data_IF_360851502207
#
_entry.id   IF_360851502207
#
_cell.length_a   1.000
_cell.length_b   1.000
_cell.length_c   1.000
_cell.angle_alpha   90.00
_cell.angle_beta   90.00
_cell.angle_gamma   90.00
#
_symmetry.space_group_name_H-M   'P 1'
#
loop_
_entity.id
_entity.type
_entity.pdbx_description
1 polymer ?
#
# COMPACT_ATOMS: atom_id res chain seq x y z
N UNK A 1 32.02 -44.02 15.93
CA UNK A 1 30.73 -43.06 15.26
C UNK A 1 29.75 -43.38 16.64
N UNK A 2 29.10 -42.74 16.99
CA UNK A 2 27.58 -41.87 17.12
C UNK A 2 27.06 -40.67 17.54
N UNK A 3 26.75 -39.63 17.09
CA UNK A 3 26.68 -38.73 16.53
C UNK A 3 25.21 -38.47 15.78
N UNK A 4 24.31 -38.88 17.29
CA UNK A 4 22.95 -38.56 16.99
C UNK A 4 22.55 -37.47 17.61
N UNK A 5 22.18 -36.48 17.48
CA UNK A 5 20.92 -35.62 18.05
C UNK A 5 21.29 -34.41 17.39
N UNK A 6 20.36 -34.07 16.01
CA UNK A 6 19.74 -33.54 15.27
C UNK A 6 19.01 -32.12 16.27
N UNK A 7 19.94 -31.10 16.64
CA UNK A 7 18.98 -30.01 17.47
C UNK A 7 18.10 -29.39 16.21
N UNK A 8 17.29 -29.08 17.15
CA UNK A 8 16.30 -28.31 15.81
C UNK A 8 16.34 -27.24 15.59
N UNK A 9 16.50 -26.91 14.57
CA UNK A 9 16.46 -25.10 13.68
C UNK A 9 14.91 -25.07 13.99
N UNK A 10 14.83 -23.74 15.15
CA UNK A 10 13.34 -23.42 14.92
C UNK A 10 14.08 -21.83 14.48
N UNK A 11 13.77 -22.11 12.97
CA UNK A 11 13.39 -20.72 12.34
C UNK A 11 12.08 -20.76 12.11
N UNK A 12 11.23 -19.99 12.55
CA UNK A 12 9.37 -19.92 12.39
C UNK A 12 8.69 -18.64 12.64
N UNK A 13 9.60 -17.70 13.24
CA UNK A 13 8.55 -16.58 13.85
C UNK A 13 8.05 -15.70 12.43
N UNK A 14 7.43 -15.82 12.10
CA UNK A 14 6.41 -15.36 10.39
C UNK A 14 5.84 -13.95 11.48
N UNK A 15 6.37 -12.86 10.92
CA UNK A 15 5.29 -11.50 11.11
C UNK A 15 5.30 -11.03 9.51
N UNK A 16 3.80 -11.89 8.80
CA UNK A 16 3.45 -11.80 7.88
C UNK A 16 2.45 -10.21 7.94
N UNK A 17 3.64 -9.23 8.03
CA UNK A 17 3.07 -7.87 7.94
C UNK A 17 2.48 -7.36 6.36
N UNK A 18 1.22 -8.25 5.90
CA UNK A 18 0.73 -8.34 4.19
C UNK A 18 -0.61 -7.50 4.81
N UNK A 19 -0.33 -6.37 5.04
CA UNK A 19 -1.37 -4.99 4.90
C UNK A 19 -0.86 -3.97 3.81
N UNK A 20 -0.73 -4.58 2.88
CA UNK A 20 -0.44 -3.91 0.97
C UNK A 20 -1.78 -4.35 0.85
N UNK A 21 -3.19 -3.63 1.67
CA UNK A 21 -4.25 -3.69 0.89
C UNK A 21 -3.91 -3.94 -0.88
N UNK A 22 -4.63 -4.75 -0.86
CA UNK A 22 -4.94 -5.16 -2.25
C UNK A 22 -5.44 -3.91 -3.26
N UNK A 23 -4.54 -3.76 -4.20
CA UNK A 23 -5.27 -3.38 -5.72
C UNK A 23 -6.39 -2.65 -5.58
N UNK A 24 -7.02 -1.52 -5.15
CA UNK A 24 -7.90 -0.75 -5.25
C UNK A 24 -7.98 -0.12 -6.96
N UNK A 25 -8.37 -0.73 -7.52
CA UNK A 25 -8.25 -0.86 -8.70
C UNK A 25 -9.54 0.79 -8.87
N UNK A 26 -10.38 1.06 -7.91
CA UNK A 26 -11.14 2.19 -7.75
C UNK A 26 -9.42 2.97 -7.02
N UNK A 27 -10.25 4.16 -7.88
CA UNK A 27 -8.59 5.33 -7.79
C UNK A 27 -9.27 6.37 -6.28
N UNK A 28 -10.35 5.93 -5.85
CA UNK A 28 -10.94 6.58 -4.93
C UNK A 28 -10.98 5.58 -3.52
N UNK A 29 -10.71 6.48 -2.49
CA UNK A 29 -10.56 5.76 -1.19
C UNK A 29 -11.86 6.74 -0.26
N UNK A 30 -12.04 5.80 0.81
CA UNK A 30 -12.78 5.81 2.05
C UNK A 30 -12.28 6.86 3.10
N UNK A 31 -11.16 7.10 2.94
CA UNK A 31 -10.86 8.00 3.84
C UNK A 31 -9.62 8.98 3.06
N UNK A 32 -9.72 10.21 3.64
CA UNK A 32 -8.23 10.88 3.47
C UNK A 32 -7.22 10.42 3.62
N UNK A 33 -6.88 9.75 5.46
CA UNK A 33 -5.90 8.97 5.15
C UNK A 33 -5.30 8.10 4.59
N UNK A 34 -6.51 7.25 4.01
CA UNK A 34 -5.97 5.95 3.04
C UNK A 34 -5.37 7.02 1.47
N UNK A 35 -6.20 7.89 1.15
CA UNK A 35 -5.95 8.36 -0.24
C UNK A 35 -4.61 9.52 -0.06
N UNK A 36 -4.00 9.89 1.32
CA UNK A 36 -2.82 10.43 1.40
C UNK A 36 -1.69 9.38 1.24
N UNK A 37 -2.12 8.19 1.98
CA UNK A 37 -0.90 7.17 1.72
C UNK A 37 -0.64 6.28 0.49
N UNK A 38 -1.75 6.76 -0.42
CA UNK A 38 -1.40 6.21 -1.77
C UNK A 38 -0.52 7.42 -2.09
N UNK A 39 -1.14 8.84 -2.21
CA UNK A 39 -0.79 9.65 -2.39
C UNK A 39 1.23 10.19 -2.76
N UNK A 40 1.43 9.39 -1.23
CA UNK A 40 3.11 9.66 -0.91
C UNK A 40 3.63 8.24 -1.81
N UNK A 41 3.21 7.27 -2.09
CA UNK A 41 3.28 6.15 -3.16
C UNK A 41 3.73 6.60 -4.47
N UNK A 42 2.60 7.81 -4.80
CA UNK A 42 2.07 8.52 -6.34
C UNK A 42 3.23 9.51 -6.47
N UNK A 43 4.29 10.07 -5.14
CA UNK A 43 4.55 11.00 -5.06
C UNK A 43 3.66 12.39 -5.35
N UNK A 44 2.72 12.12 -4.98
CA UNK A 44 1.35 13.34 -5.61
C UNK A 44 0.95 13.69 -3.53
N UNK A 45 -0.02 14.89 -3.92
CA UNK A 45 -0.01 15.52 -2.57
C UNK A 45 -1.40 16.25 -2.76
N UNK A 46 -2.12 16.50 -1.45
CA UNK A 46 -3.41 17.44 -1.51
C UNK A 46 -4.83 16.56 -2.03
N UNK A 47 -4.55 15.43 -1.22
CA UNK A 47 -5.67 14.26 -0.92
C UNK A 47 -7.08 15.38 -0.72
N UNK A 48 -8.41 15.43 -1.65
CA UNK A 48 -9.28 15.93 -2.04
C UNK A 48 -10.85 14.96 -2.02
N UNK A 49 -11.61 15.37 -1.39
CA UNK A 49 -13.10 14.62 -0.75
C UNK A 49 -13.64 15.08 -2.61
N UNK A 50 -14.11 13.41 -3.03
CA UNK A 50 -15.13 13.52 -4.35
C UNK A 50 -16.31 12.96 -3.63
N UNK A 51 -17.28 13.65 -2.99
CA UNK A 51 -18.20 12.72 -2.79
C UNK A 51 -17.78 12.18 -1.26
N UNK A 52 -18.34 11.17 -0.91
CA UNK A 52 -17.83 10.03 -0.14
C UNK A 52 -16.54 9.46 -0.15
N UNK A 53 -15.86 9.48 -1.22
CA UNK A 53 -14.24 8.71 -1.27
C UNK A 53 -13.57 10.26 -1.36
N UNK A 54 -12.30 10.05 -1.59
CA UNK A 54 -11.21 10.89 -1.58
C UNK A 54 -10.38 10.14 -2.17
N UNK A 55 -9.85 11.26 -3.32
CA UNK A 55 -8.88 11.21 -4.42
C UNK A 55 -7.70 11.31 -3.88
N UNK A 56 -5.88 10.91 -4.10
CA UNK A 56 -4.92 10.76 -3.19
C UNK A 56 -4.44 12.29 -3.73
N UNK A 57 -4.20 12.79 -4.87
CA UNK A 57 -3.58 13.59 -5.36
C UNK A 57 -4.53 15.16 -5.33
N UNK A 58 -4.26 16.66 -5.66
CA UNK A 58 -4.78 17.49 -5.15
C UNK A 58 -6.06 17.63 -6.56
N UNK A 59 -5.74 16.84 -7.82
CA UNK A 59 -6.65 17.18 -8.55
C UNK A 59 -6.56 15.76 -9.42
N UNK A 60 -7.80 15.50 -10.11
CA UNK A 60 -7.53 14.49 -11.18
C UNK A 60 -6.66 14.09 -12.45
N UNK A 61 -5.89 15.67 -12.64
CA UNK A 61 -4.87 15.34 -13.87
C UNK A 61 -3.34 15.04 -13.15
N UNK A 62 -3.81 15.72 -12.08
CA UNK A 62 -2.15 15.04 -11.48
C UNK A 62 -2.17 13.93 -10.71
N UNK A 63 -3.55 13.07 -10.74
CA UNK A 63 -3.38 11.90 -10.46
C UNK A 63 -2.81 10.58 -11.48
N UNK A 64 -4.23 11.08 -12.41
CA UNK A 64 -3.65 10.87 -14.23
C UNK A 64 -2.01 10.63 -14.41
N UNK A 65 -1.76 12.18 -14.34
CA UNK A 65 -0.11 11.61 -13.97
C UNK A 65 0.83 11.09 -13.74
N UNK A 66 0.00 10.87 -12.26
CA UNK A 66 1.03 10.12 -11.22
C UNK A 66 0.68 8.47 -11.19
N UNK A 67 -0.07 8.06 -11.58
CA UNK A 67 -1.01 6.60 -11.88
C UNK A 67 -0.31 6.17 -13.64
N UNK A 68 -0.36 7.13 -14.34
CA UNK A 68 0.49 6.80 -15.50
C UNK A 68 1.93 6.75 -15.51
N UNK A 69 2.49 7.06 -14.27
CA UNK A 69 4.02 6.71 -14.14
C UNK A 69 4.20 5.85 -13.54
N UNK A 70 3.47 5.02 -13.35
CA UNK A 70 3.66 3.72 -11.82
C UNK A 70 3.69 2.45 -12.85
N UNK A 71 2.80 2.50 -14.30
CA UNK A 71 2.67 1.58 -15.27
C UNK A 71 3.72 1.72 -16.05
#
# INVERSE_FOLDING_TARGET
MNRSALALLLSAGVCLGTSAARAQANNMFPSQAAAEKRAKELKCSGAFAMGKEWMPCQNFDLYEKAVSREK
#
